data_IF_324046762994
#
_entry.id   IF_324046762994
#
_cell.length_a   1.000
_cell.length_b   1.000
_cell.length_c   1.000
_cell.angle_alpha   90.00
_cell.angle_beta   90.00
_cell.angle_gamma   90.00
#
_symmetry.space_group_name_H-M   'P 1'
#
loop_
_entity.id
_entity.type
_entity.pdbx_description
1 polymer ?
#
# COMPACT_ATOMS: atom_id res chain seq x y z
N UNK A 1 -7.05 1.42 3.86
CA UNK A 1 -6.89 2.74 2.86
C UNK A 1 -8.17 4.31 3.21
N UNK A 2 -9.06 3.43 3.75
CA UNK A 2 -10.23 4.20 3.98
C UNK A 2 -9.58 5.61 5.24
N UNK A 3 -8.91 5.01 6.20
CA UNK A 3 -8.27 5.80 7.25
C UNK A 3 -7.71 7.24 6.56
N UNK A 4 -7.16 6.48 5.39
CA UNK A 4 -6.51 7.35 4.63
C UNK A 4 -7.39 8.41 4.02
N UNK A 5 -7.93 7.92 3.47
CA UNK A 5 -8.95 8.54 2.34
C UNK A 5 -10.04 9.58 3.48
N UNK A 6 -10.06 9.18 4.74
CA UNK A 6 -11.20 10.16 5.80
C UNK A 6 -9.94 11.75 5.77
N UNK A 7 -9.36 11.51 5.40
CA UNK A 7 -8.24 12.96 6.28
C UNK A 7 -7.74 12.91 7.35
N UNK A 8 -7.79 11.26 8.46
CA UNK A 8 -7.46 11.48 9.80
C UNK A 8 -6.06 11.88 9.84
N UNK A 9 -6.11 13.12 10.57
CA UNK A 9 -4.65 13.20 11.19
C UNK A 9 -3.95 12.17 11.85
N UNK A 10 -2.64 11.33 10.69
CA UNK A 10 -1.85 10.45 11.30
C UNK A 10 -0.62 11.25 10.47
N UNK A 11 0.48 10.77 11.13
CA UNK A 11 1.63 10.40 10.66
C UNK A 11 2.17 10.22 9.17
N UNK A 12 1.62 9.37 9.18
CA UNK A 12 1.48 8.05 7.97
C UNK A 12 1.03 7.05 7.64
N UNK A 13 1.06 6.54 6.31
CA UNK A 13 0.13 5.27 6.68
C UNK A 13 1.27 4.23 5.45
N UNK A 14 1.35 3.34 5.95
CA UNK A 14 1.94 2.07 5.37
C UNK A 14 0.61 1.03 5.09
N UNK A 15 0.90 0.30 4.00
CA UNK A 15 0.01 -0.98 3.76
C UNK A 15 0.32 -2.41 3.11
N UNK A 16 0.72 -3.09 3.44
CA UNK A 16 0.86 -4.60 2.92
C UNK A 16 0.19 -4.89 2.39
N UNK A 17 0.22 -5.28 0.60
CA UNK A 17 -1.19 -6.02 0.11
C UNK A 17 -2.86 -5.35 0.51
N UNK A 18 -3.13 -4.91 0.93
CA UNK A 18 -4.36 -4.17 1.20
C UNK A 18 -4.87 -3.68 0.03
N UNK A 19 -6.22 -3.73 0.41
CA UNK A 19 -7.56 -3.64 -0.49
C UNK A 19 -7.13 -2.00 -1.16
N UNK A 20 -7.52 -1.60 -2.57
CA UNK A 20 -7.00 -0.21 -2.80
C UNK A 20 -8.86 0.36 -3.38
N UNK A 21 -9.57 -0.47 -3.49
CA UNK A 21 -10.94 0.31 -4.24
C UNK A 21 -11.83 0.69 -2.70
N UNK A 22 -12.49 1.67 -3.62
CA UNK A 22 -13.29 2.33 -2.73
C UNK A 22 -14.67 2.75 -3.35
N UNK A 23 -15.90 2.99 -2.26
CA UNK A 23 -17.30 3.38 -3.22
C UNK A 23 -17.20 4.95 -2.61
N UNK A 24 -16.39 5.45 -2.13
CA UNK A 24 -16.09 6.77 -1.58
C UNK A 24 -14.78 7.55 -1.54
N UNK A 25 -14.09 7.52 -3.17
CA UNK A 25 -13.06 8.10 -3.47
C UNK A 25 -12.89 9.44 -2.81
N UNK A 26 -11.49 9.66 -2.15
CA UNK A 26 -10.64 11.17 -1.36
C UNK A 26 -11.36 11.56 -2.25
N UNK A 27 -11.50 13.37 -1.41
CA UNK A 27 -11.45 14.42 -2.11
C UNK A 27 -10.48 15.35 -2.30
N UNK A 28 -10.15 16.19 -2.82
CA UNK A 28 -9.18 17.18 -3.43
C UNK A 28 -8.36 17.62 -1.62
N UNK A 29 -7.12 17.45 -1.28
CA UNK A 29 -6.82 18.20 -0.24
C UNK A 29 -6.92 17.39 0.99
N UNK A 30 -8.54 16.33 1.31
CA UNK A 30 -8.10 15.85 2.14
C UNK A 30 -7.30 14.77 2.53
N UNK A 31 -6.58 13.83 1.98
CA UNK A 31 -5.52 13.13 2.11
C UNK A 31 -4.22 13.79 2.63
N UNK A 32 -3.99 13.79 3.91
CA UNK A 32 -2.88 14.34 4.45
C UNK A 32 -1.99 13.68 4.85
N UNK A 33 -2.10 12.14 5.28
CA UNK A 33 -0.56 11.39 5.44
C UNK A 33 -0.15 11.24 4.56
N UNK A 34 1.11 11.28 4.29
CA UNK A 34 1.78 10.47 3.38
C UNK A 34 1.75 8.90 3.45
N UNK A 35 1.51 8.63 2.20
CA UNK A 35 1.08 6.80 2.29
C UNK A 35 2.23 6.04 1.19
N UNK A 36 2.76 4.85 1.93
CA UNK A 36 3.81 4.13 0.92
C UNK A 36 3.20 2.35 0.91
N UNK A 37 2.44 2.17 -0.32
CA UNK A 37 1.68 0.94 -0.60
C UNK A 37 2.83 0.38 -0.80
N UNK A 38 2.60 -0.84 -0.43
CA UNK A 38 3.65 -2.12 -0.93
C UNK A 38 2.36 -3.49 -1.22
N UNK A 39 3.13 -3.53 -2.87
CA UNK A 39 1.92 -4.45 -3.37
C UNK A 39 2.89 -6.02 -3.82
N UNK A 40 2.26 -6.84 -3.76
CA UNK A 40 2.72 -7.78 -4.74
C UNK A 40 2.03 -7.87 -6.00
N UNK A 41 2.78 -7.64 -6.92
CA UNK A 41 3.05 -7.88 -8.45
C UNK A 41 1.66 -8.47 -8.78
N UNK A 42 1.60 -9.98 -8.44
CA UNK A 42 0.71 -11.18 -9.12
C UNK A 42 -0.25 -11.25 -8.04
N UNK A 43 -0.92 -9.95 -7.18
CA UNK A 43 -1.81 -10.17 -6.70
C UNK A 43 -2.92 -10.11 -7.54
N UNK A 44 -3.71 -10.55 -8.16
CA UNK A 44 -5.06 -10.37 -9.14
C UNK A 44 -6.12 -9.52 -8.65
N UNK A 45 -6.17 -9.39 -7.12
CA UNK A 45 -7.17 -9.18 -6.23
C UNK A 45 -7.01 -7.59 -6.51
N UNK A 46 -5.60 -6.82 -6.42
CA UNK A 46 -5.43 -5.20 -6.28
C UNK A 46 -5.07 -5.15 -7.95
N UNK A 47 -4.61 -5.93 -8.76
CA UNK A 47 -4.66 -5.18 -10.24
C UNK A 47 -5.36 -4.36 -10.95
N UNK A 48 -6.65 -4.65 -10.44
CA UNK A 48 -7.70 -3.93 -11.24
C UNK A 48 -7.83 -2.37 -10.85
N UNK A 49 -7.51 -2.25 -9.66
CA UNK A 49 -7.62 -1.30 -8.75
C UNK A 49 -6.87 -0.04 -8.53
N UNK A 50 -5.56 -0.50 -9.25
CA UNK A 50 -4.28 0.00 -8.96
C UNK A 50 -4.50 1.75 -9.81
N UNK A 51 -4.88 1.65 -11.31
CA UNK A 51 -4.89 2.59 -12.41
C UNK A 51 -6.09 3.49 -11.70
N UNK A 52 -6.90 3.46 -11.06
CA UNK A 52 -8.23 3.92 -10.09
C UNK A 52 -7.37 4.60 -8.89
N UNK A 53 -7.06 3.72 -8.17
CA UNK A 53 -6.08 4.05 -7.11
C UNK A 53 -5.22 5.31 -7.03
N UNK A 54 -4.16 4.79 -8.29
CA UNK A 54 -3.03 6.51 -8.22
C UNK A 54 -3.87 7.46 -8.87
N UNK A 55 -5.08 7.41 -9.86
CA UNK A 55 -5.69 8.53 -10.62
C UNK A 55 -6.25 9.22 -9.06
N UNK A 56 -6.60 8.99 -8.16
CA UNK A 56 -7.47 8.68 -6.95
C UNK A 56 -6.55 9.49 -6.25
N UNK A 57 -5.67 8.96 -6.16
CA UNK A 57 -4.64 9.93 -5.27
C UNK A 57 -3.58 11.07 -5.43
N UNK A 58 -3.30 11.24 -6.99
CA UNK A 58 -3.00 12.28 -7.74
C UNK A 58 -4.38 13.28 -7.84
N UNK A 59 -5.57 13.40 -8.11
CA UNK A 59 -6.58 14.20 -7.94
C UNK A 59 -6.60 14.56 -6.45
N UNK A 60 -6.36 13.44 -5.61
CA UNK A 60 -6.48 14.47 -4.15
C UNK A 60 -5.34 15.21 -3.73
N UNK A 61 -4.31 15.00 -4.83
CA UNK A 61 -2.74 15.71 -4.09
C UNK A 61 -2.26 15.34 -2.99
N UNK A 62 -2.15 13.90 -2.85
CA UNK A 62 -1.57 12.88 -1.72
C UNK A 62 -0.20 12.90 -2.23
N UNK A 63 0.60 12.66 -1.17
CA UNK A 63 1.96 12.33 -1.27
C UNK A 63 2.04 11.18 -1.05
N UNK A 64 2.43 10.18 -2.04
CA UNK A 64 1.63 8.63 -2.20
C UNK A 64 2.87 7.81 -2.86
N UNK A 65 3.14 6.71 -2.60
CA UNK A 65 4.55 5.89 -3.15
C UNK A 65 3.64 4.67 -3.12
N UNK A 66 3.87 3.63 -4.69
CA UNK A 66 3.53 2.67 -4.69
C UNK A 66 4.59 1.52 -4.84
N UNK A 67 4.16 0.26 -4.54
CA UNK A 67 5.74 -0.42 -4.61
C UNK A 67 5.05 -1.61 -5.48
N UNK A 68 5.47 -2.68 -6.67
CA UNK A 68 4.98 -3.66 -6.93
C UNK A 68 6.07 -4.30 -6.79
N UNK A 69 6.02 -6.06 -6.13
CA UNK A 69 7.05 -6.63 -5.85
C UNK A 69 7.23 -8.26 -6.87
N UNK A 70 7.72 -8.26 -7.90
CA UNK A 70 7.43 -9.09 -9.02
C UNK A 70 7.02 -10.71 -8.22
N UNK A 71 6.68 -11.21 -8.72
CA UNK A 71 6.62 -12.82 -7.95
C UNK A 71 5.84 -12.85 -6.88
N UNK A 72 5.22 -11.81 -6.41
CA UNK A 72 4.41 -11.73 -5.16
C UNK A 72 3.16 -11.85 -5.45
N UNK A 73 2.04 -12.22 -4.39
CA UNK A 73 0.99 -12.44 -4.22
C UNK A 73 0.48 -11.96 -2.95
N UNK A 74 -0.77 -11.86 -2.85
CA UNK A 74 -1.60 -11.30 -1.45
C UNK A 74 -1.32 -11.92 -0.58
N UNK A 75 -1.38 -11.58 0.87
CA UNK A 75 -0.46 -11.72 1.88
C UNK A 75 0.76 -12.10 1.80
N UNK A 76 1.57 -11.26 1.23
CA UNK A 76 3.29 -12.09 0.82
C UNK A 76 4.12 -11.67 2.04
N UNK A 77 3.49 -10.30 3.07
CA UNK A 77 4.20 -10.15 3.65
C UNK A 77 4.38 -10.83 5.41
N UNK A 78 3.13 -11.98 5.32
CA UNK A 78 2.60 -12.93 6.42
C UNK A 78 3.55 -14.42 6.30
N UNK A 79 4.44 -14.38 7.50
CA UNK A 79 5.41 -15.82 7.42
C UNK A 79 4.49 -17.18 7.16
N UNK A 80 3.39 -17.36 7.54
CA UNK A 80 2.61 -18.13 7.58
C UNK A 80 1.00 -18.24 6.49
N UNK A 81 1.27 -17.58 5.82
CA UNK A 81 0.72 -17.43 4.58
C UNK A 81 1.21 -18.67 3.64
N UNK A 82 0.45 -19.90 3.31
CA UNK A 82 0.28 -20.73 2.49
C UNK A 82 -0.75 -21.24 2.16
N UNK A 83 -1.67 -20.34 1.23
CA UNK A 83 -2.54 -20.52 0.54
C UNK A 83 -2.57 -20.64 -0.98
N UNK A 84 -1.70 -21.24 -2.13
CA UNK A 84 -1.56 -20.68 -2.94
C UNK A 84 -3.12 -21.26 -3.81
N UNK A 85 -2.99 -20.64 -5.35
CA UNK A 85 -2.09 -19.72 -5.75
C UNK A 85 -1.96 -18.05 -5.25
N UNK A 86 -3.22 -17.62 -4.44
CA UNK A 86 -3.32 -16.36 -4.15
C UNK A 86 -2.72 -15.63 -2.98
N UNK A 87 -2.48 -16.44 -1.91
CA UNK A 87 -1.80 -15.86 -0.51
C UNK A 87 -0.86 -16.56 -0.20
N UNK A 88 0.48 -16.77 -0.59
CA UNK A 88 1.18 -16.73 -0.23
C UNK A 88 2.99 -15.95 0.35
N UNK A 89 3.14 -16.47 1.52
CA UNK A 89 4.73 -16.07 2.32
C UNK A 89 5.90 -15.65 0.56
N UNK A 90 6.04 -14.37 0.84
CA UNK A 90 7.14 -14.48 -0.20
C UNK A 90 8.29 -13.93 0.71
N UNK A 91 9.84 -14.43 0.67
CA UNK A 91 10.45 -14.18 1.87
C UNK A 91 11.06 -12.97 1.79
N UNK A 92 11.41 -12.91 0.28
CA UNK A 92 12.46 -12.20 -0.51
C UNK A 92 11.95 -10.28 -1.03
N UNK A 93 10.39 -10.28 -1.16
CA UNK A 93 9.26 -9.60 -1.14
C UNK A 93 9.45 -9.31 0.41
N UNK A 94 8.65 -9.98 1.36
CA UNK A 94 8.42 -9.45 2.67
C UNK A 94 9.74 -8.45 3.06
N UNK A 95 10.89 -9.27 3.01
CA UNK A 95 12.18 -8.64 3.54
C UNK A 95 12.37 -6.75 3.04
N UNK A 96 12.44 -7.17 1.51
CA UNK A 96 12.47 -5.57 1.12
C UNK A 96 11.71 -4.52 1.55
N UNK A 97 9.92 -4.88 1.63
CA UNK A 97 8.71 -4.45 1.83
C UNK A 97 9.18 -4.07 3.30
N UNK A 98 9.53 -4.77 4.23
CA UNK A 98 9.94 -4.53 5.84
C UNK A 98 10.79 -3.25 5.72
N UNK A 99 12.07 -3.55 4.93
CA UNK A 99 13.07 -2.36 4.60
C UNK A 99 12.67 -1.20 4.41
N UNK A 100 11.48 -0.88 3.03
CA UNK A 100 11.59 0.57 2.83
C UNK A 100 10.28 0.67 3.83
N UNK A 101 9.47 -0.18 4.73
CA UNK A 101 8.78 1.03 5.42
C UNK A 101 9.92 1.14 6.75
N UNK A 102 10.50 0.76 7.34
CA UNK A 102 11.45 1.26 8.19
C UNK A 102 11.91 2.60 7.71
N UNK A 103 12.64 2.75 6.24
CA UNK A 103 13.07 4.12 5.82
C UNK A 103 11.87 4.66 5.72
N UNK A 104 10.55 4.32 5.54
CA UNK A 104 9.37 5.62 5.53
C UNK A 104 9.25 6.04 6.59
N UNK A 105 8.96 5.09 8.01
CA UNK A 105 9.16 5.50 9.05
C UNK A 105 10.59 6.63 9.71
N UNK A 106 11.34 6.22 9.19
CA UNK A 106 12.41 7.22 9.52
C UNK A 106 12.48 8.77 8.81
N UNK A 107 11.84 8.39 7.39
CA UNK A 107 11.68 10.23 6.89
C UNK A 107 10.31 10.68 7.64
N UNK A 108 9.78 10.47 8.63
CA UNK A 108 8.32 10.66 8.39
C UNK A 108 8.89 10.97 9.99
N UNK A 109 9.37 10.34 10.47
CA UNK A 109 9.53 10.75 12.40
C UNK A 109 11.04 11.48 12.60
N UNK A 110 11.69 11.44 11.63
CA UNK A 110 12.92 11.99 11.70
C UNK A 110 13.90 12.12 12.47
N UNK A 111 15.09 12.09 12.44
CA UNK A 111 16.06 12.65 13.02
C UNK A 111 16.79 12.53 12.80
#
# INVERSE_FOLDING_TARGET
>A
MELARSGANVAGVVTFHGGLGTSMPAQPGVVKAPLLILNGADDKNTAPDIAGFEKEMNDAGADWQFVNFSGAVHCFALETANSPPGCVYNKRAAKRANRMMGDFFEEIFGD
#
